data_IF_658810170655
#
_entry.id   IF_658810170655
#
_cell.length_a   1.000
_cell.length_b   1.000
_cell.length_c   1.000
_cell.angle_alpha   90.00
_cell.angle_beta   90.00
_cell.angle_gamma   90.00
#
_symmetry.space_group_name_H-M   'P 1'
#
loop_
_entity.id
_entity.type
_entity.pdbx_description
1 polymer ?
#
# COMPACT_ATOMS: atom_id res chain seq x y z
N UNK A 1 -3.82 22.37 -19.10
CA UNK A 1 -3.49 21.42 -18.15
C UNK A 1 -3.15 19.74 -19.14
N UNK A 2 -1.98 19.36 -19.37
CA UNK A 2 -1.28 18.54 -19.83
C UNK A 2 -2.52 17.21 -19.42
N UNK A 3 -2.61 15.90 -20.25
CA UNK A 3 -3.15 14.73 -19.74
C UNK A 3 -2.97 14.33 -18.76
N UNK A 4 -1.86 13.97 -18.78
CA UNK A 4 -0.90 13.35 -17.26
C UNK A 4 -0.94 14.33 -16.38
N UNK A 5 -1.02 15.33 -15.94
CA UNK A 5 -1.51 15.97 -14.74
C UNK A 5 -2.60 16.22 -14.89
N UNK A 6 -3.56 16.10 -15.22
CA UNK A 6 -5.20 15.15 -15.14
C UNK A 6 -4.74 14.49 -14.54
N UNK A 7 -4.67 13.25 -15.16
CA UNK A 7 -4.87 12.00 -14.61
C UNK A 7 -4.36 11.71 -12.94
N UNK A 8 -2.82 12.67 -12.93
CA UNK A 8 -1.75 12.58 -11.81
C UNK A 8 -3.23 13.39 -10.60
N UNK A 9 -3.70 14.08 -10.74
CA UNK A 9 -4.30 15.02 -9.47
C UNK A 9 -5.57 14.13 -9.76
N UNK A 10 -6.20 13.74 -10.39
CA UNK A 10 -7.87 12.44 -10.47
C UNK A 10 -7.81 11.50 -9.52
N UNK A 11 -6.61 10.56 -10.23
CA UNK A 11 -5.90 9.61 -9.29
C UNK A 11 -5.82 10.23 -7.97
N UNK A 12 -4.80 10.54 -7.84
CA UNK A 12 -4.22 11.82 -6.00
C UNK A 12 -5.33 11.56 -5.14
N UNK A 13 -6.86 12.40 -5.68
CA UNK A 13 -7.69 12.01 -5.36
C UNK A 13 -8.61 11.45 -4.78
N UNK A 14 -8.24 10.48 -6.14
CA UNK A 14 -9.52 9.01 -5.71
C UNK A 14 -8.41 7.97 -4.96
N UNK A 15 -7.47 8.10 -4.79
CA UNK A 15 -6.43 7.57 -3.55
C UNK A 15 -6.66 8.14 -2.23
N UNK A 16 -6.53 9.63 -1.94
CA UNK A 16 -6.88 10.10 -0.80
C UNK A 16 -8.26 9.70 -0.12
N UNK A 17 -9.68 9.62 -1.07
CA UNK A 17 -10.80 9.77 -0.86
C UNK A 17 -11.11 7.95 -0.57
N UNK A 18 -10.58 6.95 -1.42
CA UNK A 18 -10.60 5.68 -1.10
C UNK A 18 -9.64 5.02 0.35
N UNK A 19 -8.76 5.27 0.51
CA UNK A 19 -7.79 5.56 2.20
C UNK A 19 -8.69 5.81 3.03
N UNK A 20 -9.62 7.06 2.80
CA UNK A 20 -10.17 7.68 3.74
C UNK A 20 -11.12 6.56 4.29
N UNK A 21 -11.96 6.07 2.85
CA UNK A 21 -12.80 5.24 2.93
C UNK A 21 -12.81 3.93 3.79
N UNK A 22 -11.65 3.42 3.70
CA UNK A 22 -11.03 1.92 4.27
C UNK A 22 -11.23 2.23 5.38
N UNK A 23 -10.53 2.80 5.73
CA UNK A 23 -10.99 3.47 7.85
C UNK A 23 -11.79 3.98 8.21
N UNK A 24 -12.74 4.56 7.67
CA UNK A 24 -14.27 4.86 7.98
C UNK A 24 -15.63 4.03 7.94
N UNK A 25 -14.89 2.91 6.46
CA UNK A 25 -15.66 2.20 6.63
C UNK A 25 -16.15 1.15 8.25
N UNK A 26 -16.93 0.61 8.30
CA UNK A 26 -17.89 -0.04 9.53
C UNK A 26 -17.80 -1.29 9.32
N UNK A 27 -18.02 -1.77 8.30
CA UNK A 27 -17.69 -3.13 6.89
C UNK A 27 -16.83 -3.96 7.09
N UNK A 28 -15.42 -4.49 7.65
CA UNK A 28 -14.51 -5.28 7.03
C UNK A 28 -14.53 -5.76 5.37
N UNK A 29 -15.62 -5.98 4.62
CA UNK A 29 -15.98 -6.37 3.44
C UNK A 29 -15.54 -5.17 2.62
N UNK A 30 -16.22 -4.02 2.81
CA UNK A 30 -16.38 -3.07 2.88
C UNK A 30 -15.34 -2.03 2.29
N UNK A 31 -14.39 -2.34 3.56
CA UNK A 31 -13.23 -1.70 3.78
C UNK A 31 -11.77 -2.18 2.78
N UNK A 32 -12.01 -3.47 2.68
CA UNK A 32 -10.93 -4.29 1.89
C UNK A 32 -11.37 -3.69 0.46
N UNK A 33 -12.49 -3.71 -0.09
CA UNK A 33 -12.94 -3.34 -1.61
C UNK A 33 -12.78 -2.10 -1.68
N UNK A 34 -12.61 -0.84 -0.86
CA UNK A 34 -12.22 0.25 -0.86
C UNK A 34 -10.55 0.39 -0.59
N UNK A 35 -9.93 -0.64 -0.16
CA UNK A 35 -8.79 -0.56 0.07
C UNK A 35 -7.63 -1.06 -1.96
N UNK A 36 -8.63 -2.31 -2.21
CA UNK A 36 -8.43 -2.90 -3.71
C UNK A 36 -8.63 -1.63 -4.70
N UNK A 37 -9.68 -0.83 -4.40
CA UNK A 37 -9.92 0.40 -5.40
C UNK A 37 -8.25 1.83 -4.93
N UNK A 38 -8.09 1.80 -3.79
CA UNK A 38 -6.73 2.78 -3.91
C UNK A 38 -5.25 1.93 -4.24
N UNK A 39 -5.10 0.89 -4.14
CA UNK A 39 -4.11 -0.09 -4.74
C UNK A 39 -4.05 -0.09 -6.22
N UNK A 40 -5.14 0.15 -6.76
CA UNK A 40 -5.33 0.75 -8.67
C UNK A 40 -4.81 2.48 -8.80
N UNK A 41 -5.60 2.97 -8.07
CA UNK A 41 -5.48 4.42 -8.32
C UNK A 41 -4.21 4.61 -7.80
N UNK A 42 -2.97 4.02 -6.95
CA UNK A 42 -1.63 4.27 -6.69
C UNK A 42 -0.80 3.36 -7.89
N UNK A 43 -1.65 2.56 -8.77
CA UNK A 43 -1.28 2.24 -9.91
C UNK A 43 -0.86 2.83 -10.85
N UNK A 44 -2.16 3.22 -11.29
CA UNK A 44 -2.15 4.42 -12.23
C UNK A 44 -1.35 5.49 -11.71
N UNK A 45 -1.18 6.15 -10.33
CA UNK A 45 -0.06 7.29 -10.52
C UNK A 45 1.54 6.58 -10.68
N UNK A 46 1.55 5.28 -10.44
CA UNK A 46 3.15 4.77 -10.49
C UNK A 46 3.18 5.00 -12.41
N UNK A 47 2.45 4.69 -13.35
CA UNK A 47 2.31 4.42 -15.05
C UNK A 47 2.63 5.82 -14.67
N UNK A 48 1.70 7.06 -14.58
CA UNK A 48 1.25 7.96 -14.45
C UNK A 48 3.18 9.11 -14.50
N UNK A 49 3.95 8.39 -13.53
CA UNK A 49 5.36 8.74 -13.28
C UNK A 49 6.19 8.09 -13.74
N UNK A 50 5.82 7.45 -14.67
CA UNK A 50 6.85 6.35 -15.66
C UNK A 50 7.11 5.13 -15.45
N UNK A 51 6.75 4.68 -13.42
CA UNK A 51 7.50 3.17 -13.19
C UNK A 51 6.47 2.32 -13.51
N UNK A 52 6.90 1.85 -14.56
CA UNK A 52 5.74 0.70 -15.15
C UNK A 52 6.11 -0.84 -14.75
N UNK A 53 7.17 -1.36 -14.35
CA UNK A 53 7.73 -2.49 -13.19
C UNK A 53 6.30 -2.35 -11.78
N UNK A 54 6.84 -1.36 -11.40
CA UNK A 54 5.95 -1.05 -10.10
C UNK A 54 4.56 -1.00 -10.18
N UNK A 55 3.93 -0.66 -10.99
CA UNK A 55 2.70 -0.31 -11.47
C UNK A 55 1.94 -1.69 -12.18
N UNK A 56 2.66 -2.57 -12.22
CA UNK A 56 2.44 -3.71 -12.40
C UNK A 56 2.75 -5.35 -11.44
N UNK A 57 3.79 -4.83 -11.04
CA UNK A 57 3.59 -5.62 -9.28
C UNK A 57 2.79 -5.38 -8.25
N UNK A 58 2.41 -3.66 -8.31
CA UNK A 58 0.94 -3.69 -7.27
C UNK A 58 -0.43 -3.79 -8.27
N UNK A 59 -0.49 -4.83 -9.40
CA UNK A 59 -1.63 -5.15 -9.70
C UNK A 59 -1.51 -6.70 -9.25
N UNK A 60 -0.38 -6.98 -9.68
CA UNK A 60 -0.40 -8.70 -9.58
C UNK A 60 -0.06 -8.59 -8.37
N UNK A 61 0.68 -8.69 -7.34
CA UNK A 61 0.71 -8.72 -6.09
C UNK A 61 0.24 -8.66 -4.97
N UNK A 62 0.04 -6.88 -4.77
CA UNK A 62 -1.16 -6.34 -3.79
C UNK A 62 -2.40 -6.78 -3.98
N UNK A 63 -2.85 -6.14 -5.50
CA UNK A 63 -4.55 -6.06 -5.70
C UNK A 63 -4.77 -7.81 -6.12
N UNK A 64 -3.84 -8.48 -6.51
CA UNK A 64 -4.23 -9.43 -6.95
C UNK A 64 -4.00 -10.66 -5.95
N UNK A 65 -3.22 -10.93 -5.15
CA UNK A 65 -2.14 -12.17 -4.24
C UNK A 65 -2.97 -11.86 -3.19
N UNK A 66 -2.39 -10.64 -2.55
CA UNK A 66 -2.61 -10.72 -1.06
C UNK A 66 -4.11 -10.48 -0.45
N UNK A 67 -4.60 -9.24 -1.64
CA UNK A 67 -5.69 -8.38 -1.26
C UNK A 67 -7.32 -9.79 -1.61
N UNK A 68 -6.85 -10.77 -2.32
CA UNK A 68 -7.95 -11.68 -2.43
C UNK A 68 -7.78 -12.54 -1.38
N UNK A 69 -6.99 -12.90 -0.83
CA UNK A 69 -6.20 -13.98 0.26
C UNK A 69 -7.07 -13.03 1.57
N UNK A 70 -6.80 -11.57 1.40
CA UNK A 70 -7.16 -11.13 2.78
C UNK A 70 -8.77 -11.09 2.82
N UNK A 71 -9.58 -11.22 1.52
CA UNK A 71 -11.09 -10.63 1.22
C UNK A 71 -11.74 -12.26 1.50
N UNK A 72 -10.68 -13.33 0.96
CA UNK A 72 -11.37 -14.74 1.36
C UNK A 72 -11.09 -15.00 3.44
N UNK A 73 -9.88 -14.74 3.81
CA UNK A 73 -10.01 -14.01 5.48
C UNK A 73 -11.01 -13.79 5.81
N UNK A 74 -11.01 -12.60 5.64
CA UNK A 74 -12.22 -11.81 6.39
C UNK A 74 -13.48 -12.40 6.08
N UNK A 75 -13.75 -12.67 5.06
CA UNK A 75 -15.13 -13.06 4.87
C UNK A 75 -15.53 -14.31 5.62
N UNK A 76 -14.67 -15.50 5.62
CA UNK A 76 -14.55 -16.62 6.60
C UNK A 76 -14.24 -16.42 7.82
N UNK A 77 -13.69 -15.42 8.72
CA UNK A 77 -13.93 -15.20 9.93
C UNK A 77 -14.86 -14.06 10.33
N UNK A 78 -16.15 -14.10 9.50
CA UNK A 78 -16.99 -12.94 9.88
C UNK A 78 -17.00 -12.08 10.81
N UNK A 79 -16.09 -11.15 11.00
CA UNK A 79 -16.05 -10.30 11.86
C UNK A 79 -16.71 -9.09 12.45
N UNK A 80 -18.11 -9.06 12.71
CA UNK A 80 -18.99 -7.81 12.32
C UNK A 80 -19.31 -8.17 14.04
N UNK A 81 -19.01 -8.93 14.99
CA UNK A 81 -19.38 -8.64 16.06
C UNK A 81 -17.92 -8.07 17.08
N UNK A 82 -16.79 -7.58 16.40
CA UNK A 82 -16.28 -7.58 17.35
C UNK A 82 -15.42 -5.69 17.92
N UNK A 83 -16.60 -5.19 17.23
CA UNK A 83 -16.52 -3.72 17.38
C UNK A 83 -17.23 -3.15 18.05
N UNK A 84 -18.79 -3.41 19.21
CA UNK A 84 -18.95 -2.94 19.89
C UNK A 84 -17.93 -3.28 21.31
N UNK A 85 -17.36 -3.96 21.50
CA UNK A 85 -16.86 -3.96 22.68
C UNK A 85 -14.99 -3.14 22.79
N UNK A 86 -14.92 -2.85 21.45
CA UNK A 86 -13.61 -1.84 21.02
C UNK A 86 -13.99 -0.36 21.30
N UNK A 87 -15.35 0.00 21.73
CA UNK A 87 -15.67 1.47 21.58
C UNK A 87 -15.45 2.44 22.29
N UNK A 88 -15.99 2.04 23.43
CA UNK A 88 -15.72 2.36 25.13
C UNK A 88 -13.88 2.58 25.36
N UNK A 89 -13.38 2.10 24.93
CA UNK A 89 -11.85 1.97 25.16
C UNK A 89 -11.37 3.25 23.99
N UNK A 90 -11.81 3.16 22.81
CA UNK A 90 -11.53 4.08 22.05
C UNK A 90 -11.05 5.40 22.08
N UNK A 91 -12.50 5.83 22.91
CA UNK A 91 -13.12 7.07 23.02
C UNK A 91 -12.13 7.81 23.97
N UNK A 92 -11.38 7.40 24.82
CA UNK A 92 -10.46 7.59 25.80
C UNK A 92 -9.19 7.77 24.87
N UNK A 93 -8.65 7.22 23.88
CA UNK A 93 -7.62 7.11 23.11
C UNK A 93 -7.69 8.20 21.60
N UNK A 94 -9.29 9.02 21.34
CA UNK A 94 -9.17 9.76 20.23
C UNK A 94 -8.97 10.99 20.26
N UNK A 95 -8.66 11.59 21.58
CA UNK A 95 -8.32 13.03 21.57
C UNK A 95 -6.80 12.96 21.38
N UNK A 96 -6.09 11.41 21.52
CA UNK A 96 -4.37 11.76 21.53
C UNK A 96 -4.21 11.26 19.85
N UNK A 97 -5.41 10.68 19.34
CA UNK A 97 -4.79 9.80 18.20
C UNK A 97 -5.38 11.42 17.18
N UNK A 98 -5.89 12.05 17.29
CA UNK A 98 -6.54 13.35 16.20
C UNK A 98 -5.28 14.40 16.70
N UNK A 99 -4.71 14.20 17.61
CA UNK A 99 -3.31 15.62 18.18
C UNK A 99 -2.25 14.99 16.98
N UNK A 100 -2.09 13.15 17.28
CA UNK A 100 -0.82 12.56 16.21
C UNK A 100 -1.10 12.90 15.43
N UNK A 101 -2.48 12.65 14.35
CA UNK A 101 -3.13 12.37 13.47
C UNK A 101 -2.58 14.08 12.66
N UNK A 102 -3.12 14.89 13.40
CA UNK A 102 -2.73 16.21 13.16
C UNK A 102 -1.34 17.19 12.96
N UNK A 103 -0.77 16.45 13.87
CA UNK A 103 1.10 16.70 14.00
C UNK A 103 1.17 16.17 12.75
N UNK A 104 1.17 14.75 12.46
CA UNK A 104 1.47 14.21 11.12
C UNK A 104 0.98 15.03 9.75
N UNK A 105 -0.36 15.19 9.72
CA UNK A 105 -0.37 16.36 8.75
C UNK A 105 0.55 17.80 8.85
N UNK A 106 0.20 17.94 9.82
CA UNK A 106 1.24 19.59 9.53
C UNK A 106 3.07 19.65 9.33
N UNK A 107 3.29 18.35 9.59
CA UNK A 107 4.84 17.57 9.52
C UNK A 107 4.72 17.98 7.92
N UNK A 108 3.71 16.70 7.36
CA UNK A 108 3.92 16.61 5.91
C UNK A 108 3.68 18.07 5.31
N UNK A 109 2.69 18.70 5.97
CA UNK A 109 2.57 19.83 4.88
C UNK A 109 3.91 20.81 5.23
N UNK A 110 4.48 21.15 6.51
CA UNK A 110 5.69 21.81 6.27
C UNK A 110 7.01 21.51 5.26
N UNK A 111 6.90 20.19 5.46
CA UNK A 111 8.33 19.41 4.36
C UNK A 111 7.64 19.81 3.29
N UNK A 112 6.37 19.33 2.56
CA UNK A 112 6.13 19.90 1.22
C UNK A 112 6.29 21.36 0.96
N UNK A 113 5.80 22.31 2.02
CA UNK A 113 6.11 23.74 1.71
C UNK A 113 7.71 24.25 1.24
N UNK A 114 8.33 23.38 2.52
CA UNK A 114 9.72 23.76 2.29
C UNK A 114 10.40 22.91 1.07
N UNK A 115 10.03 22.08 0.01
CA UNK A 115 10.03 20.93 -0.66
C UNK A 115 9.84 21.92 -2.29
N UNK A 116 8.05 22.35 -2.04
CA UNK A 116 7.91 23.49 -3.07
C UNK A 116 8.79 24.67 -3.05
N UNK A 117 9.21 25.62 -2.43
CA UNK A 117 10.08 26.56 -1.91
C UNK A 117 11.09 26.41 -2.54
N UNK A 118 11.91 25.12 -3.20
CA UNK A 118 12.97 24.93 -4.02
C UNK A 118 12.39 24.77 -5.51
N UNK A 119 13.18 26.17 -6.09
CA UNK A 119 13.19 25.15 -7.66
C UNK A 119 12.90 23.85 -8.01
N UNK A 120 12.44 23.33 -8.29
CA UNK A 120 12.62 21.83 -8.67
C UNK A 120 13.37 21.76 -9.85
N UNK A 121 14.51 21.64 -9.90
CA UNK A 121 15.60 21.02 -11.12
C UNK A 121 14.14 20.03 -11.93
N UNK A 122 14.05 20.12 -13.02
CA UNK A 122 13.26 19.38 -14.20
C UNK A 122 14.71 18.27 -14.50
N UNK A 123 14.59 16.95 -13.34
CA UNK A 123 15.46 15.75 -13.74
C UNK A 123 14.66 14.65 -15.04
N UNK A 124 15.39 15.26 -15.86
CA UNK A 124 14.87 14.69 -17.29
C UNK A 124 15.08 12.48 -16.75
N UNK A 125 13.92 12.26 -17.11
CA UNK A 125 13.34 10.99 -17.07
C UNK A 125 14.68 9.94 -18.00
N UNK A 126 15.40 9.45 -17.46
CA UNK A 126 16.47 8.41 -18.35
C UNK A 126 15.92 7.65 -19.32
N UNK A 127 15.83 7.43 -20.22
CA UNK A 127 14.71 6.65 -21.09
C UNK A 127 15.09 5.22 -20.63
N UNK A 128 14.22 4.74 -20.81
CA UNK A 128 13.86 3.34 -19.24
C UNK A 128 13.85 2.73 -18.22
N UNK A 129 13.82 4.28 -17.52
CA UNK A 129 12.79 4.34 -16.09
C UNK A 129 11.94 3.36 -15.72
N UNK A 130 11.98 2.88 -14.73
CA UNK A 130 11.30 1.86 -14.30
C UNK A 130 10.59 0.70 -15.11
N UNK A 131 11.55 0.17 -16.27
CA UNK A 131 11.06 -0.43 -17.20
C UNK A 131 11.44 -1.92 -16.14
N UNK A 132 11.21 -3.03 -16.71
CA UNK A 132 11.69 -4.44 -16.24
C UNK A 132 13.03 -4.89 -16.30
N UNK A 133 13.42 -4.47 -17.59
CA UNK A 133 15.01 -4.71 -17.48
C UNK A 133 16.04 -3.71 -16.81
N UNK A 134 15.60 -2.38 -16.54
CA UNK A 134 16.40 -1.35 -15.50
C UNK A 134 16.46 -1.98 -14.20
N UNK A 135 14.69 -2.49 -13.58
CA UNK A 135 14.42 -2.91 -12.35
C UNK A 135 15.64 -4.28 -12.19
N UNK A 136 15.57 -5.05 -12.90
CA UNK A 136 16.06 -6.25 -13.13
C UNK A 136 17.20 -6.34 -12.99
N UNK A 137 18.27 -4.95 -13.83
CA UNK A 137 19.47 -5.08 -13.83
C UNK A 137 20.17 -4.54 -12.72
N UNK A 138 19.29 -3.97 -11.93
CA UNK A 138 19.77 -3.15 -10.77
C UNK A 138 19.58 -3.80 -9.38
N UNK A 139 18.50 -4.91 -9.60
CA UNK A 139 18.38 -5.93 -8.34
C UNK A 139 19.36 -6.99 -8.40
N UNK A 140 19.85 -7.31 -9.71
CA UNK A 140 21.17 -8.25 -9.90
C UNK A 140 22.85 -7.69 -9.47
N UNK A 141 22.77 -6.38 -9.56
CA UNK A 141 24.14 -5.61 -10.21
C UNK A 141 24.02 -4.89 -8.96
N UNK A 142 23.28 -4.21 -8.51
CA UNK A 142 23.06 -3.14 -7.33
C UNK A 142 22.63 -3.53 -5.75
N UNK A 143 21.28 -4.57 -6.11
CA UNK A 143 20.93 -4.72 -4.67
C UNK A 143 20.89 -6.33 -4.71
N UNK A 144 22.23 -6.89 -4.69
CA UNK A 144 21.97 -8.59 -5.35
C UNK A 144 22.43 -9.10 -3.78
N UNK A 145 22.51 -8.30 -2.85
CA UNK A 145 22.33 -8.92 -1.12
C UNK A 145 20.98 -8.65 -0.78
N UNK A 146 20.38 -7.57 -0.89
CA UNK A 146 18.63 -7.70 -0.37
C UNK A 146 18.15 -8.27 -1.40
N UNK A 147 18.62 -9.07 -2.31
CA UNK A 147 17.88 -9.98 -2.82
C UNK A 147 17.99 -11.14 -2.53
N UNK A 148 19.36 -11.84 -2.49
CA UNK A 148 19.46 -12.69 -1.60
C UNK A 148 18.52 -13.26 -0.27
N UNK A 149 18.62 -12.04 0.61
CA UNK A 149 17.63 -11.83 1.90
C UNK A 149 16.50 -12.18 1.77
N UNK A 150 15.90 -11.68 0.43
CA UNK A 150 14.45 -11.61 0.31
C UNK A 150 13.90 -13.12 -0.24
N UNK A 151 15.01 -13.66 -0.62
CA UNK A 151 14.79 -15.05 -1.07
C UNK A 151 14.23 -15.96 0.16
N UNK A 152 15.45 -16.31 1.14
CA UNK A 152 15.39 -16.61 2.14
C UNK A 152 14.12 -16.13 3.10
N UNK A 153 13.65 -14.76 2.69
CA UNK A 153 12.50 -14.58 3.88
C UNK A 153 11.39 -15.33 3.21
N UNK A 154 11.64 -15.49 1.81
CA UNK A 154 10.27 -15.94 1.13
C UNK A 154 10.34 -17.18 1.30
N UNK A 155 11.54 -18.33 1.52
CA UNK A 155 11.46 -19.41 1.71
C UNK A 155 10.96 -20.08 3.37
N UNK A 156 11.60 -18.98 4.56
CA UNK A 156 11.06 -19.07 5.55
C UNK A 156 9.70 -18.73 6.00
N UNK A 157 8.70 -17.63 5.04
CA UNK A 157 7.41 -17.78 5.05
C UNK A 157 6.44 -18.71 4.59
N UNK A 158 7.04 -19.43 3.51
CA UNK A 158 6.16 -20.85 3.25
C UNK A 158 6.40 -21.55 4.54
N UNK A 159 7.87 -22.31 4.29
CA UNK A 159 7.53 -23.23 5.42
C UNK A 159 7.20 -22.63 7.08
N UNK A 160 7.08 -21.41 7.45
CA UNK A 160 6.21 -20.57 8.69
C UNK A 160 4.62 -21.41 8.43
N UNK A 161 3.96 -21.20 7.10
CA UNK A 161 3.33 -20.84 6.87
C UNK A 161 2.43 -22.31 6.92
N UNK A 162 3.33 -23.30 5.88
CA UNK A 162 3.25 -24.69 6.25
C UNK A 162 2.97 -25.28 7.64
N UNK A 163 4.05 -24.75 8.88
CA UNK A 163 4.22 -25.62 9.75
C UNK A 163 2.83 -24.75 10.58
N UNK A 164 2.68 -23.59 10.99
CA UNK A 164 1.28 -23.20 11.33
C UNK A 164 -0.05 -23.92 10.97
N UNK A 165 0.00 -23.76 9.34
CA UNK A 165 -1.40 -24.65 8.99
C UNK A 165 -1.92 -26.00 9.29
N UNK A 166 -0.41 -26.76 9.46
CA UNK A 166 -0.84 -28.20 9.79
C UNK A 166 -1.69 -27.88 11.27
N UNK A 167 -2.73 -28.97 11.02
CA UNK A 167 -3.39 -29.37 12.08
C UNK A 167 -2.76 -30.85 12.84
N UNK A 168 -2.31 -30.62 14.76
CA UNK A 168 -1.95 -31.47 15.56
C UNK A 168 -2.72 -32.85 14.71
N UNK A 169 -2.11 -33.88 14.64
CA UNK A 169 -2.86 -35.13 14.73
C UNK A 169 -2.89 -35.29 15.80
N UNK A 170 -3.69 -35.37 16.55
CA UNK A 170 -4.03 -35.66 18.24
C UNK A 170 -3.84 -36.93 17.73
N UNK A 171 -2.73 -37.80 18.61
CA UNK A 171 -2.50 -39.11 18.92
C UNK A 171 -3.34 -39.27 20.22
#
# INVERSE_FOLDING_TARGET
MTAELAVFITMGAAAAVTASAVVLSKNTVHAVIYLVMNLFSIAVLYLALSAQMVAFLQIIIYAGAIMVLFLFTVMMLNMTGAVEAAEDRLLKQKPLAAALGLMLIAEVVMGTVGLFSKPSGSMAIEDGFGSAGEVGSRLFFGYMLPFEVTSILLLAAIVGSVVLARKKDEE
#
